data_IF_242262106011
#
_entry.id   IF_242262106011
#
_cell.length_a   1.000
_cell.length_b   1.000
_cell.length_c   1.000
_cell.angle_alpha   90.00
_cell.angle_beta   90.00
_cell.angle_gamma   90.00
#
_symmetry.space_group_name_H-M   'P 1'
#
loop_
_entity.id
_entity.type
_entity.pdbx_description
1 polymer ?
#
# COMPACT_ATOMS: atom_id res chain seq x y z
N UNK A 1 0.58 7.75 -4.20
CA UNK A 1 -0.76 7.72 -3.42
C UNK A 1 -0.77 7.26 -2.03
N UNK A 2 -0.66 8.21 -1.12
CA UNK A 2 -0.62 7.59 0.35
C UNK A 2 0.63 7.70 0.95
N UNK A 3 1.19 8.35 1.06
CA UNK A 3 2.57 8.53 2.47
C UNK A 3 1.29 8.91 3.73
N UNK A 4 0.96 8.39 4.65
CA UNK A 4 0.56 8.91 5.61
C UNK A 4 1.65 8.61 7.10
N UNK A 5 1.81 8.97 7.27
CA UNK A 5 2.41 9.37 8.93
C UNK A 5 3.29 10.66 9.03
N UNK A 6 2.94 11.72 8.84
CA UNK A 6 3.47 12.99 9.14
C UNK A 6 2.09 12.72 10.81
N UNK A 7 2.68 12.08 12.27
CA UNK A 7 2.51 12.65 13.36
C UNK A 7 2.88 14.09 13.64
N UNK A 8 2.04 14.59 13.86
CA UNK A 8 2.01 16.18 14.19
C UNK A 8 1.60 16.56 15.58
N UNK A 9 2.79 16.14 16.41
CA UNK A 9 2.69 16.69 17.56
C UNK A 9 2.12 17.60 17.80
N UNK A 10 0.30 17.92 17.85
CA UNK A 10 0.09 19.11 18.46
C UNK A 10 0.43 19.36 19.70
N UNK A 11 1.28 20.27 20.34
CA UNK A 11 1.77 20.33 21.64
C UNK A 11 0.57 21.27 21.93
N UNK A 12 -1.03 20.45 22.62
CA UNK A 12 -1.86 21.27 23.11
C UNK A 12 -1.24 21.84 24.42
N UNK A 13 -1.62 23.08 24.90
CA UNK A 13 -1.73 23.72 26.21
C UNK A 13 -0.18 24.75 26.59
N UNK A 14 0.45 25.31 25.38
CA UNK A 14 1.57 26.59 25.58
C UNK A 14 1.20 27.75 25.29
N UNK A 15 0.93 28.78 25.90
CA UNK A 15 0.72 29.93 26.00
C UNK A 15 1.86 30.98 25.77
N UNK A 16 1.78 31.77 24.70
CA UNK A 16 3.08 32.37 25.21
C UNK A 16 2.50 34.28 24.88
N UNK A 17 3.12 34.76 25.42
CA UNK A 17 2.51 36.55 25.37
C UNK A 17 3.84 37.71 26.24
N UNK A 18 3.18 38.70 26.03
CA UNK A 18 3.95 39.13 27.15
C UNK A 18 2.92 39.58 28.53
N UNK A 19 3.64 39.69 29.77
CA UNK A 19 2.69 39.64 30.78
C UNK A 19 2.41 41.07 31.14
N UNK A 20 3.31 41.83 30.60
CA UNK A 20 2.99 43.53 30.60
C UNK A 20 3.01 44.75 29.49
N UNK A 21 2.44 43.81 28.52
CA UNK A 21 1.90 44.47 27.10
C UNK A 21 1.36 45.78 27.18
N UNK A 22 0.75 46.39 27.71
CA UNK A 22 0.21 47.64 28.17
C UNK A 22 -0.09 48.03 28.77
N UNK A 23 0.05 49.31 29.69
CA UNK A 23 -0.35 49.55 31.07
C UNK A 23 -1.45 50.07 31.16
N UNK A 24 -2.20 49.86 31.65
CA UNK A 24 -4.08 50.18 31.88
C UNK A 24 -4.56 51.37 31.46
N UNK A 25 -3.52 52.82 32.40
CA UNK A 25 -3.74 53.68 32.38
C UNK A 25 -4.08 54.45 31.37
N UNK A 26 -2.67 53.92 30.52
CA UNK A 26 -2.14 54.48 29.06
C UNK A 26 -2.92 53.81 28.35
N UNK A 27 -3.43 53.26 28.49
CA UNK A 27 -4.62 52.48 27.53
C UNK A 27 -5.81 53.57 27.44
N UNK A 28 -6.28 53.18 28.88
CA UNK A 28 -7.45 54.24 29.25
C UNK A 28 -7.58 55.44 28.61
N UNK A 29 -6.36 56.31 28.46
CA UNK A 29 -6.32 57.49 27.84
C UNK A 29 -6.08 57.40 26.38
N UNK A 30 -5.23 56.38 25.92
CA UNK A 30 -5.39 56.36 24.25
C UNK A 30 -6.62 56.23 23.60
N UNK A 31 -6.39 56.47 21.91
CA UNK A 31 -7.13 56.67 20.97
C UNK A 31 -7.26 54.88 20.61
N UNK A 32 -7.07 54.10 21.59
CA UNK A 32 -6.69 52.58 20.76
C UNK A 32 -8.26 51.74 21.51
N UNK A 33 -8.78 52.54 22.97
CA UNK A 33 -9.85 52.09 22.84
C UNK A 33 -10.90 53.11 23.02
N UNK A 34 -11.82 52.38 22.40
CA UNK A 34 -13.39 53.47 21.42
C UNK A 34 -14.50 52.43 22.41
N UNK A 35 -15.22 53.42 22.61
CA UNK A 35 -16.60 52.61 23.31
C UNK A 35 -16.36 50.97 23.57
N UNK A 36 -15.66 51.07 24.39
CA UNK A 36 -14.91 50.12 25.62
C UNK A 36 -14.92 48.95 24.84
N UNK A 37 -14.66 49.51 23.63
CA UNK A 37 -13.59 48.14 22.63
C UNK A 37 -12.27 48.18 22.37
N UNK A 38 -11.36 47.21 22.63
CA UNK A 38 -9.83 47.02 21.88
C UNK A 38 -9.55 46.26 20.93
N UNK A 39 -9.67 46.18 20.00
CA UNK A 39 -9.11 45.76 18.79
C UNK A 39 -7.49 45.21 19.01
N UNK A 40 -7.07 44.07 19.17
CA UNK A 40 -5.62 43.42 18.94
C UNK A 40 -5.77 42.88 17.99
N UNK A 41 -4.38 43.43 17.08
CA UNK A 41 -3.82 42.47 15.76
C UNK A 41 -2.79 41.64 16.22
N UNK A 42 -2.79 40.48 15.86
CA UNK A 42 -1.94 39.67 15.92
C UNK A 42 -1.27 39.03 14.64
N UNK A 43 0.12 38.93 14.46
CA UNK A 43 0.57 38.40 12.97
C UNK A 43 0.92 37.08 14.29
N UNK A 44 0.84 35.76 13.50
CA UNK A 44 1.79 34.51 14.03
C UNK A 44 2.01 33.71 12.88
N UNK A 45 3.56 33.97 13.06
CA UNK A 45 4.81 33.17 11.78
C UNK A 45 4.82 31.68 12.21
N UNK A 46 4.52 30.97 11.28
CA UNK A 46 5.09 29.42 11.66
C UNK A 46 6.22 29.45 11.05
N UNK A 47 7.21 28.98 11.60
CA UNK A 47 8.68 28.57 11.01
C UNK A 47 8.79 27.12 11.08
N UNK A 48 8.61 26.52 9.85
CA UNK A 48 8.61 24.90 9.95
C UNK A 48 10.28 25.04 9.55
N UNK A 49 11.00 24.33 10.66
CA UNK A 49 12.23 23.93 10.47
C UNK A 49 12.25 22.49 9.63
N UNK A 50 12.85 22.60 8.61
CA UNK A 50 13.56 20.94 7.65
C UNK A 50 14.93 21.15 8.56
N UNK A 51 14.65 19.80 9.39
CA UNK A 51 15.87 18.91 9.68
C UNK A 51 16.00 18.28 8.75
N UNK A 52 17.29 18.72 7.87
CA UNK A 52 17.41 17.10 6.93
C UNK A 52 17.98 16.27 7.99
N UNK A 53 17.39 15.19 7.81
CA UNK A 53 18.46 13.82 8.41
C UNK A 53 19.51 13.85 7.86
N UNK A 54 19.93 13.02 8.68
CA UNK A 54 21.12 12.12 8.04
C UNK A 54 21.38 11.71 6.50
N UNK A 55 22.49 12.43 5.44
CA UNK A 55 22.00 12.11 4.38
C UNK A 55 22.05 10.59 4.27
N UNK A 56 20.72 10.32 3.29
CA UNK A 56 20.46 8.59 3.30
C UNK A 56 20.93 8.66 2.21
N UNK A 57 22.02 7.95 2.08
CA UNK A 57 22.87 7.45 0.92
C UNK A 57 22.26 6.59 0.39
N UNK A 58 21.04 6.90 -0.41
CA UNK A 58 19.93 6.14 -1.25
C UNK A 58 20.78 5.56 -2.43
N UNK A 59 21.41 4.32 -1.92
CA UNK A 59 21.51 3.31 -3.61
C UNK A 59 21.07 3.01 -4.46
N UNK A 60 20.17 3.68 -5.74
CA UNK A 60 19.27 3.30 -6.49
C UNK A 60 18.79 1.69 -7.05
N UNK A 61 17.94 1.02 -5.96
CA UNK A 61 18.01 -0.32 -6.38
C UNK A 61 16.43 -0.07 -7.42
N UNK A 62 17.11 -1.30 -8.63
CA UNK A 62 16.60 -1.10 -9.93
C UNK A 62 15.38 -2.19 -9.28
N UNK A 63 14.17 -1.80 -10.06
CA UNK A 63 12.79 -2.23 -9.78
C UNK A 63 13.00 -4.26 -10.01
N UNK A 64 12.42 -4.96 -8.84
CA UNK A 64 12.22 -6.15 -9.32
C UNK A 64 11.97 -6.69 -10.95
N UNK A 65 12.21 -7.72 -11.55
CA UNK A 65 11.93 -7.88 -12.35
C UNK A 65 11.84 -9.48 -12.53
N UNK A 66 11.31 -10.36 -11.10
CA UNK A 66 11.07 -11.43 -10.82
C UNK A 66 9.60 -11.48 -11.37
N UNK A 67 9.05 -10.76 -11.61
CA UNK A 67 7.29 -11.65 -12.50
C UNK A 67 7.43 -11.74 -13.82
N UNK A 68 8.23 -10.94 -14.70
CA UNK A 68 8.71 -11.23 -15.83
C UNK A 68 9.33 -12.57 -16.08
N UNK A 69 10.24 -13.12 -15.00
CA UNK A 69 10.88 -14.12 -14.98
C UNK A 69 9.82 -15.60 -14.74
N UNK A 70 9.11 -15.41 -13.96
CA UNK A 70 8.19 -16.24 -14.04
C UNK A 70 7.16 -16.34 -15.06
N UNK A 71 6.29 -14.89 -15.63
CA UNK A 71 5.70 -14.82 -16.87
C UNK A 71 6.45 -15.80 -17.69
N UNK A 72 7.36 -15.72 -18.30
CA UNK A 72 8.48 -16.25 -19.73
C UNK A 72 8.49 -18.08 -18.68
N UNK A 73 8.74 -18.40 -17.46
CA UNK A 73 8.41 -19.76 -17.08
C UNK A 73 7.10 -20.44 -17.44
N UNK A 74 6.04 -19.48 -17.30
CA UNK A 74 4.68 -19.92 -17.38
C UNK A 74 4.36 -20.06 -18.70
N UNK A 75 4.72 -18.88 -19.61
CA UNK A 75 4.71 -19.35 -21.11
C UNK A 75 5.61 -20.48 -21.60
N UNK A 76 6.78 -20.44 -21.20
CA UNK A 76 7.51 -21.59 -22.01
C UNK A 76 7.09 -23.09 -21.51
N UNK A 77 6.62 -22.92 -20.64
CA UNK A 77 5.32 -24.73 -19.74
C UNK A 77 6.63 -25.19 -19.56
N UNK A 78 8.39 -24.76 -19.29
CA UNK A 78 9.17 -25.84 -18.67
C UNK A 78 9.21 -26.03 -17.13
N UNK A 79 9.18 -27.44 -16.70
CA UNK A 79 9.15 -27.82 -15.61
C UNK A 79 8.08 -27.81 -14.56
N UNK A 80 6.92 -27.50 -16.04
CA UNK A 80 5.09 -28.13 -15.50
C UNK A 80 4.62 -29.37 -14.76
N UNK A 81 3.88 -29.06 -13.57
CA UNK A 81 3.60 -30.53 -12.95
C UNK A 81 2.48 -30.56 -12.31
N UNK A 82 1.56 -30.19 -13.05
CA UNK A 82 0.25 -30.11 -12.87
C UNK A 82 -0.59 -29.41 -14.51
N UNK A 83 -1.45 -30.14 -14.67
CA UNK A 83 -2.13 -29.71 -15.63
C UNK A 83 -4.02 -29.40 -15.10
N UNK A 84 -4.25 -28.27 -15.84
CA UNK A 84 -6.24 -27.99 -15.80
C UNK A 84 -6.52 -28.14 -16.86
N UNK A 85 -7.63 -28.86 -16.62
CA UNK A 85 -9.02 -28.85 -17.78
C UNK A 85 -9.67 -27.91 -17.40
N UNK A 86 -9.98 -27.15 -18.37
CA UNK A 86 -11.40 -26.05 -18.33
C UNK A 86 -11.62 -25.48 -19.25
N UNK A 87 -13.05 -25.75 -19.35
CA UNK A 87 -13.82 -25.72 -20.69
C UNK A 87 -12.99 -26.50 -21.89
N UNK A 88 -12.85 -28.00 -21.55
CA UNK A 88 -12.01 -28.69 -22.97
C UNK A 88 -10.94 -28.24 -23.47
N UNK A 89 -10.42 -27.30 -22.70
CA UNK A 89 -9.15 -27.13 -22.87
C UNK A 89 -8.01 -27.11 -21.85
N UNK A 90 -6.69 -27.53 -21.90
CA UNK A 90 -5.80 -27.89 -21.23
C UNK A 90 -4.69 -26.79 -21.35
N UNK A 91 -4.39 -26.32 -19.26
CA UNK A 91 -4.06 -25.87 -19.27
C UNK A 91 -2.48 -26.44 -18.24
N UNK A 92 -1.46 -25.98 -18.59
CA UNK A 92 -0.18 -26.62 -17.83
C UNK A 92 0.46 -25.44 -17.34
N UNK A 93 0.94 -25.90 -15.98
CA UNK A 93 1.19 -24.73 -14.78
C UNK A 93 2.09 -25.45 -13.56
N UNK A 94 2.72 -24.69 -12.66
CA UNK A 94 3.58 -24.95 -11.25
C UNK A 94 3.13 -25.27 -10.37
N UNK A 95 2.85 -26.47 -9.63
CA UNK A 95 1.91 -26.09 -8.29
C UNK A 95 2.45 -24.94 -7.41
N UNK A 96 4.01 -25.64 -7.15
CA UNK A 96 4.46 -24.31 -6.12
C UNK A 96 4.26 -22.86 -6.56
N UNK A 97 4.53 -22.99 -7.90
CA UNK A 97 4.16 -20.90 -7.63
C UNK A 97 2.57 -20.78 -7.29
N UNK A 98 1.64 -22.00 -8.21
CA UNK A 98 0.26 -21.63 -7.59
C UNK A 98 -0.39 -21.60 -5.96
N UNK A 99 0.49 -22.84 -5.42
CA UNK A 99 0.41 -22.97 -3.96
C UNK A 99 1.04 -21.97 -2.69
N UNK A 100 2.18 -20.65 -3.45
CA UNK A 100 2.63 -19.95 -2.94
C UNK A 100 1.99 -18.50 -3.10
N UNK A 101 0.99 -18.68 -3.97
CA UNK A 101 -0.19 -17.37 -4.49
C UNK A 101 -1.19 -17.55 -4.63
N UNK A 102 -1.62 -18.64 -4.20
CA UNK A 102 -3.37 -18.65 -3.96
C UNK A 102 -3.50 -19.86 -2.36
N UNK A 103 -3.98 -19.23 -1.53
CA UNK A 103 -4.37 -20.18 -0.12
C UNK A 103 -5.40 -21.37 -0.70
N UNK A 104 -6.34 -21.17 -2.07
CA UNK A 104 -7.17 -22.06 -2.84
C UNK A 104 -6.25 -23.18 -3.26
N UNK A 105 -5.27 -22.56 -4.12
CA UNK A 105 -4.94 -23.53 -5.08
C UNK A 105 -3.50 -24.47 -4.03
N UNK A 106 -3.16 -23.65 -2.54
CA UNK A 106 -2.46 -24.60 -1.50
C UNK A 106 -3.14 -25.69 -1.03
N UNK A 107 -4.48 -25.41 -0.22
CA UNK A 107 -4.97 -26.70 -0.12
C UNK A 107 -5.07 -27.38 -0.92
N UNK A 108 -5.74 -26.94 -2.36
CA UNK A 108 -6.12 -28.52 -3.28
C UNK A 108 -4.99 -29.37 -3.68
N UNK A 109 -3.85 -28.56 -4.14
CA UNK A 109 -2.80 -29.24 -4.49
C UNK A 109 -1.67 -30.12 -3.09
N UNK A 110 -1.83 -29.20 -1.89
CA UNK A 110 -1.03 -29.88 -0.70
C UNK A 110 -1.77 -30.07 0.27
N UNK A 111 -3.08 -29.72 0.45
CA UNK A 111 -4.19 -29.80 1.66
C UNK A 111 -4.61 -30.92 1.65
N UNK A 112 -5.51 -31.63 2.91
CA UNK A 112 -5.81 -32.94 3.12
C UNK A 112 -7.13 -33.16 1.80
N UNK A 113 -7.48 -32.42 1.14
CA UNK A 113 -8.40 -32.07 -0.05
C UNK A 113 -7.57 -32.54 -1.44
N UNK A 114 -6.51 -32.89 -1.18
CA UNK A 114 -5.88 -33.25 -2.37
C UNK A 114 -6.32 -34.42 -2.84
N UNK A 115 -6.58 -34.18 -4.43
CA UNK A 115 -7.31 -35.72 -5.26
C UNK A 115 -6.28 -36.51 -5.03
N UNK A 116 -6.61 -37.90 -5.48
CA UNK A 116 -5.83 -39.17 -5.67
C UNK A 116 -4.88 -38.78 -7.42
N UNK A 117 -5.32 -37.93 -8.09
CA UNK A 117 -5.09 -37.49 -9.08
C UNK A 117 -4.72 -35.70 -9.16
N UNK A 118 -3.62 -35.69 -8.94
CA UNK A 118 -3.65 -34.05 -8.86
C UNK A 118 -2.50 -34.05 -10.05
N UNK A 119 -2.25 -34.89 -11.25
CA UNK A 119 -2.09 -34.33 -12.58
C UNK A 119 -2.38 -33.68 -13.27
N UNK A 120 -4.07 -34.29 -13.27
CA UNK A 120 -5.15 -33.12 -14.25
C UNK A 120 -6.37 -32.94 -13.26
N UNK A 121 -5.99 -31.85 -13.20
CA UNK A 121 -7.52 -30.74 -12.13
C UNK A 121 -8.53 -30.21 -12.72
N UNK A 122 -9.82 -30.61 -13.04
CA UNK A 122 -10.88 -30.22 -14.15
C UNK A 122 -11.64 -29.05 -13.12
N UNK A 123 -11.41 -28.02 -13.75
CA UNK A 123 -12.50 -26.53 -13.12
C UNK A 123 -13.61 -26.64 -14.21
N UNK A 124 -14.63 -26.74 -13.23
CA UNK A 124 -16.30 -27.01 -14.05
C UNK A 124 -16.96 -25.80 -14.00
N UNK A 125 -16.48 -24.67 -13.30
CA UNK A 125 -17.44 -23.12 -12.65
C UNK A 125 -16.56 -22.16 -13.44
N UNK A 126 -15.52 -22.17 -14.59
CA UNK A 126 -14.55 -21.49 -15.01
C UNK A 126 -14.20 -21.20 -16.83
N UNK A 127 -14.69 -20.08 -17.40
CA UNK A 127 -14.26 -20.19 -19.00
C UNK A 127 -12.70 -20.31 -19.17
N UNK A 128 -12.47 -20.74 -20.08
CA UNK A 128 -10.76 -20.98 -20.48
C UNK A 128 -10.40 -19.89 -20.76
N UNK A 129 -10.77 -18.34 -21.33
CA UNK A 129 -9.90 -17.05 -21.22
C UNK A 129 -10.02 -16.53 -19.68
N UNK A 130 -10.98 -16.68 -19.39
CA UNK A 130 -10.97 -16.79 -17.37
C UNK A 130 -9.16 -17.03 -16.76
N UNK A 131 -9.73 -18.20 -16.86
CA UNK A 131 -8.24 -19.08 -16.47
C UNK A 131 -7.26 -18.68 -16.14
N UNK A 132 -6.98 -18.54 -17.84
CA UNK A 132 -5.94 -17.62 -18.73
C UNK A 132 -5.35 -16.75 -18.10
N UNK A 133 -6.28 -15.69 -17.09
CA UNK A 133 -5.94 -14.87 -16.82
C UNK A 133 -5.75 -14.74 -15.46
N UNK A 134 -6.03 -15.71 -14.79
CA UNK A 134 -6.06 -16.38 -13.40
C UNK A 134 -4.46 -16.71 -13.09
N UNK A 135 -4.18 -16.98 -14.34
CA UNK A 135 -2.59 -18.05 -14.14
C UNK A 135 -1.50 -16.74 -14.86
N UNK A 136 -1.50 -15.60 -15.33
CA UNK A 136 -0.95 -14.17 -15.66
C UNK A 136 -0.99 -13.92 -14.10
N UNK A 137 -2.18 -13.85 -13.87
CA UNK A 137 -1.62 -13.09 -12.75
C UNK A 137 -1.39 -13.33 -11.56
N UNK A 138 -1.31 -14.60 -11.25
CA UNK A 138 -0.43 -15.75 -10.44
C UNK A 138 1.18 -15.68 -10.79
N UNK A 139 1.41 -15.54 -12.32
CA UNK A 139 2.87 -15.31 -12.20
C UNK A 139 3.10 -14.30 -12.04
N UNK A 140 2.25 -13.09 -12.44
CA UNK A 140 3.30 -11.48 -12.53
C UNK A 140 3.02 -11.06 -11.05
N UNK A 141 2.95 -11.82 -10.06
CA UNK A 141 3.54 -11.56 -8.82
C UNK A 141 2.21 -10.15 -8.43
N UNK A 142 1.29 -9.91 -9.35
CA UNK A 142 -0.19 -9.27 -8.78
C UNK A 142 -0.55 -9.57 -8.08
N UNK A 143 -1.09 -9.41 -6.86
CA UNK A 143 -1.89 -10.06 -5.71
C UNK A 143 -3.18 -9.86 -6.14
N UNK A 144 -3.60 -11.10 -6.19
CA UNK A 144 -5.18 -11.14 -6.36
C UNK A 144 -5.43 -11.59 -4.96
N UNK A 145 -6.20 -11.03 -4.19
CA UNK A 145 -7.34 -11.59 -3.61
C UNK A 145 -8.74 -11.71 -4.24
N UNK A 146 -8.94 -12.84 -5.13
CA UNK A 146 -9.81 -13.24 -5.87
C UNK A 146 -10.31 -14.29 -5.28
N UNK A 147 -10.97 -15.28 -4.18
CA UNK A 147 -11.85 -16.09 -3.77
C UNK A 147 -11.63 -16.10 -2.08
#
# INVERSE_FOLDING_TARGET
>A
MADRHKVTDVIVGYCRGYKRFFKRTALETSDYLKDDCLSVHCSVGVVRSHTEGPKIYSIPVPSSNIGQHFGHLLESGRGTDVNFEVDGEIFSAHKLVLAARSPVFRAQLFGPMKDRNTECIKVEDMEAPAFKVVQILVAHCLVLVIF
#
